data_IF_386315621480
#
_entry.id   IF_386315621480
#
_cell.length_a   1.000
_cell.length_b   1.000
_cell.length_c   1.000
_cell.angle_alpha   90.00
_cell.angle_beta   90.00
_cell.angle_gamma   90.00
#
_symmetry.space_group_name_H-M   'P 1'
#
loop_
_entity.id
_entity.type
_entity.pdbx_description
1 polymer ?
#
# COMPACT_ATOMS: atom_id res chain seq x y z
N UNK A 1 29.17 -10.98 30.50
CA UNK A 1 28.67 -11.54 29.20
C UNK A 1 27.29 -12.53 29.39
N UNK A 2 26.01 -12.66 29.22
CA UNK A 2 25.07 -13.59 28.97
C UNK A 2 25.39 -14.91 28.49
N UNK A 3 25.97 -15.67 29.24
CA UNK A 3 26.59 -17.06 28.96
C UNK A 3 25.61 -17.89 28.76
N UNK A 4 25.41 -17.87 27.26
CA UNK A 4 24.41 -18.53 26.37
C UNK A 4 24.19 -19.98 27.18
N UNK A 5 25.31 -20.37 27.88
CA UNK A 5 25.02 -22.43 28.32
C UNK A 5 25.29 -21.85 29.96
N UNK A 6 25.01 -20.62 30.60
CA UNK A 6 24.84 -20.89 31.83
C UNK A 6 23.30 -21.38 32.53
N UNK A 7 23.28 -21.96 33.58
CA UNK A 7 21.71 -21.78 34.27
C UNK A 7 21.81 -21.32 35.44
N UNK A 8 22.01 -19.85 34.61
CA UNK A 8 21.35 -19.06 36.08
C UNK A 8 20.04 -18.52 36.49
N UNK A 9 19.40 -19.17 36.76
CA UNK A 9 17.69 -18.77 36.91
C UNK A 9 17.84 -17.59 37.75
N UNK A 10 17.65 -16.26 36.78
CA UNK A 10 16.68 -15.30 37.37
C UNK A 10 15.67 -14.56 38.00
N UNK A 11 15.27 -14.28 39.09
CA UNK A 11 13.96 -13.96 39.83
C UNK A 11 13.72 -12.58 39.50
N UNK A 12 12.56 -12.29 39.55
CA UNK A 12 11.68 -11.04 40.04
C UNK A 12 12.49 -10.40 41.11
N UNK A 13 12.31 -9.11 41.09
CA UNK A 13 13.35 -8.38 42.42
C UNK A 13 14.96 -8.61 42.58
N UNK A 14 15.64 -9.44 41.96
CA UNK A 14 17.32 -9.44 41.78
C UNK A 14 17.74 -8.38 41.13
N UNK A 15 19.08 -7.97 41.89
CA UNK A 15 19.56 -6.27 40.99
C UNK A 15 19.94 -7.30 39.74
N UNK A 16 19.41 -6.21 38.99
CA UNK A 16 19.77 -6.23 37.75
C UNK A 16 21.25 -6.62 36.93
N UNK A 17 22.14 -7.43 36.41
CA UNK A 17 23.23 -8.43 36.24
C UNK A 17 24.30 -7.29 35.79
N UNK A 18 23.76 -6.23 34.86
CA UNK A 18 24.24 -5.08 34.09
C UNK A 18 23.98 -4.08 33.68
N UNK A 19 24.33 -3.18 33.52
CA UNK A 19 24.30 -1.15 32.92
C UNK A 19 22.92 -1.67 31.86
N UNK A 20 23.74 -2.25 30.90
CA UNK A 20 23.39 -2.65 29.41
C UNK A 20 23.52 -3.60 28.99
N UNK A 21 22.84 -4.03 27.92
CA UNK A 21 22.89 -5.35 26.72
C UNK A 21 24.40 -5.42 25.73
N UNK A 22 25.19 -6.17 26.18
CA UNK A 22 26.33 -6.25 25.31
C UNK A 22 25.95 -6.53 23.58
N UNK A 23 24.88 -6.86 23.35
CA UNK A 23 23.77 -7.12 22.10
C UNK A 23 23.13 -6.12 21.67
N UNK A 24 23.43 -5.17 22.44
CA UNK A 24 21.95 -4.16 21.28
C UNK A 24 22.37 -3.74 20.32
N UNK A 25 23.51 -4.13 19.81
CA UNK A 25 24.18 -3.96 18.68
C UNK A 25 23.10 -4.56 17.50
N UNK A 26 22.55 -5.79 17.99
CA UNK A 26 22.00 -6.59 17.59
C UNK A 26 20.78 -5.77 16.54
N UNK A 27 19.82 -5.04 17.27
CA UNK A 27 18.51 -4.31 16.73
C UNK A 27 19.20 -4.16 15.27
N UNK A 28 20.16 -2.99 15.29
CA UNK A 28 20.16 -2.56 14.16
C UNK A 28 20.80 -3.17 12.59
N UNK A 29 20.85 -4.68 12.78
CA UNK A 29 21.33 -5.88 11.80
C UNK A 29 19.74 -6.17 12.25
N UNK A 30 18.91 -6.53 12.80
CA UNK A 30 17.86 -6.99 12.40
C UNK A 30 16.94 -6.18 11.62
N UNK A 31 17.06 -4.82 12.07
CA UNK A 31 16.47 -4.01 10.70
C UNK A 31 16.62 -3.77 9.88
N UNK A 32 18.40 -3.74 9.16
CA UNK A 32 18.78 -3.48 8.11
C UNK A 32 18.52 -5.14 7.38
N UNK A 33 18.39 -6.19 7.82
CA UNK A 33 17.67 -7.33 7.27
C UNK A 33 16.72 -6.98 6.68
N UNK A 34 15.86 -6.90 7.65
CA UNK A 34 14.27 -6.49 7.73
C UNK A 34 14.25 -5.56 6.72
N UNK A 35 14.64 -4.17 6.26
CA UNK A 35 14.61 -3.52 5.34
C UNK A 35 15.43 -4.33 3.86
N UNK A 36 16.04 -4.99 3.87
CA UNK A 36 16.67 -5.91 2.91
C UNK A 36 15.83 -7.11 2.39
N UNK A 37 15.66 -7.55 3.09
CA UNK A 37 14.59 -8.92 2.64
C UNK A 37 13.32 -8.50 2.23
N UNK A 38 12.93 -6.93 2.68
CA UNK A 38 11.24 -6.43 2.21
C UNK A 38 11.70 -5.77 0.93
N UNK A 39 12.91 -5.10 0.36
CA UNK A 39 13.32 -4.93 -1.10
C UNK A 39 13.21 -6.20 -2.37
N UNK A 40 13.88 -7.53 -1.54
CA UNK A 40 14.69 -8.52 -2.21
C UNK A 40 13.04 -9.15 -2.49
N UNK A 41 12.33 -9.72 -1.78
CA UNK A 41 11.28 -10.12 -1.96
C UNK A 41 9.52 -8.95 -3.02
N UNK A 42 9.65 -8.26 -3.11
CA UNK A 42 9.23 -6.93 -3.70
C UNK A 42 9.39 -6.86 -4.65
N UNK A 43 11.42 -7.19 -4.87
CA UNK A 43 11.77 -7.09 -6.13
C UNK A 43 11.56 -8.42 -7.11
N UNK A 44 11.90 -9.66 -6.15
CA UNK A 44 11.09 -10.34 -6.93
C UNK A 44 9.89 -11.00 -7.18
N UNK A 45 8.66 -10.29 -6.54
CA UNK A 45 7.51 -10.38 -7.25
C UNK A 45 6.99 -9.52 -7.96
N UNK A 46 7.63 -8.11 -8.28
CA UNK A 46 8.20 -7.67 -9.70
C UNK A 46 8.68 -7.86 -10.79
N UNK A 47 9.51 -8.97 -10.61
CA UNK A 47 10.25 -9.37 -11.40
C UNK A 47 9.71 -11.18 -11.93
N UNK A 48 8.71 -11.60 -11.38
CA UNK A 48 7.64 -12.32 -11.41
C UNK A 48 6.55 -12.02 -12.92
N UNK A 49 5.87 -10.58 -12.27
CA UNK A 49 5.39 -9.91 -13.32
C UNK A 49 6.04 -9.08 -14.26
N UNK A 50 6.99 -9.21 -14.50
CA UNK A 50 7.92 -9.12 -15.74
C UNK A 50 7.82 -7.01 -15.79
N UNK A 51 7.61 -6.77 -14.51
CA UNK A 51 7.80 -5.19 -14.39
C UNK A 51 9.78 -4.79 -14.48
N UNK A 52 9.76 -4.24 -15.11
CA UNK A 52 11.03 -3.63 -14.50
C UNK A 52 11.68 -2.89 -13.63
N UNK A 53 12.88 -3.70 -12.71
CA UNK A 53 12.91 -2.66 -12.01
C UNK A 53 13.58 -1.45 -11.02
N UNK A 54 14.20 -0.86 -12.23
CA UNK A 54 14.90 0.46 -12.28
C UNK A 54 13.45 1.48 -12.07
N UNK A 55 12.33 1.80 -11.76
CA UNK A 55 11.44 2.42 -11.16
C UNK A 55 11.28 2.31 -9.69
N UNK A 56 11.65 1.00 -9.58
CA UNK A 56 11.50 0.46 -8.22
C UNK A 56 12.49 0.95 -7.28
N UNK A 57 13.93 0.24 -7.91
CA UNK A 57 15.10 1.06 -7.46
C UNK A 57 15.35 2.66 -7.16
N UNK A 58 14.56 3.21 -7.78
CA UNK A 58 14.84 4.74 -7.94
C UNK A 58 13.82 5.22 -6.93
N UNK A 59 12.68 4.25 -6.41
CA UNK A 59 11.69 4.92 -5.77
C UNK A 59 12.81 4.62 -4.49
N UNK A 60 13.43 3.51 -4.14
CA UNK A 60 14.00 3.32 -2.83
C UNK A 60 15.31 4.50 -2.61
N UNK A 61 15.66 4.66 -3.70
CA UNK A 61 16.64 5.65 -3.24
C UNK A 61 16.62 7.00 -3.44
N UNK A 62 14.71 7.58 -3.53
CA UNK A 62 14.58 8.50 -2.82
C UNK A 62 14.04 8.24 -1.46
N UNK A 63 13.29 7.47 -1.31
CA UNK A 63 12.26 7.04 -0.20
C UNK A 63 13.29 6.98 0.97
N UNK A 64 14.34 6.61 1.08
CA UNK A 64 14.86 6.07 2.22
C UNK A 64 15.51 7.40 2.45
N UNK A 65 16.32 7.91 2.19
CA UNK A 65 16.31 9.33 2.71
C UNK A 65 15.78 10.61 3.21
N UNK A 66 14.75 10.26 2.69
CA UNK A 66 13.77 11.02 2.74
C UNK A 66 12.53 10.84 4.32
N UNK A 67 12.80 9.33 4.20
CA UNK A 67 12.32 8.69 5.13
C UNK A 67 13.07 8.85 6.63
N UNK A 68 14.22 8.37 6.58
CA UNK A 68 15.67 9.05 7.90
C UNK A 68 15.04 10.41 7.92
N UNK A 69 15.52 11.50 6.89
CA UNK A 69 15.36 12.70 7.04
C UNK A 69 13.78 12.91 8.21
N UNK A 70 12.39 12.61 7.43
CA UNK A 70 11.14 12.89 8.30
C UNK A 70 11.68 11.91 9.49
N UNK A 71 12.12 10.91 9.92
CA UNK A 71 12.08 10.29 11.11
C UNK A 71 12.27 11.26 11.84
N UNK A 72 13.70 11.63 11.52
CA UNK A 72 14.30 12.65 12.23
C UNK A 72 13.32 13.95 12.47
N UNK A 73 13.29 14.17 11.82
CA UNK A 73 12.55 15.75 12.08
C UNK A 73 10.92 15.73 13.12
N UNK A 74 10.61 14.88 12.80
CA UNK A 74 9.22 14.54 13.26
C UNK A 74 9.44 14.03 14.73
N UNK A 75 10.56 13.08 15.05
CA UNK A 75 10.75 12.39 16.23
C UNK A 75 11.30 13.61 16.98
N UNK A 76 12.02 14.63 16.98
CA UNK A 76 12.82 15.92 17.68
C UNK A 76 11.37 16.78 17.76
N UNK A 77 10.69 17.08 16.77
CA UNK A 77 9.61 17.74 16.76
C UNK A 77 8.56 17.73 17.89
N UNK A 78 8.83 15.97 18.08
CA UNK A 78 7.51 15.12 19.40
C UNK A 78 8.42 15.15 20.98
N UNK A 79 9.21 15.06 20.47
CA UNK A 79 9.92 15.19 21.89
C UNK A 79 10.38 16.86 22.81
N UNK A 80 9.64 18.09 22.29
CA UNK A 80 9.80 19.40 22.95
C UNK A 80 10.11 19.51 24.13
N UNK A 81 11.47 19.52 24.26
CA UNK A 81 12.38 20.06 25.84
C UNK A 81 12.90 21.63 25.40
N UNK A 82 13.44 22.54 26.62
CA UNK A 82 13.56 23.49 26.52
C UNK A 82 14.94 24.34 25.38
N UNK A 83 15.34 23.20 24.91
CA UNK A 83 16.46 23.35 24.36
C UNK A 83 17.24 23.34 22.69
N UNK A 84 16.08 23.01 22.22
CA UNK A 84 15.98 22.30 20.93
C UNK A 84 16.19 24.06 19.86
N UNK A 85 17.17 23.82 18.95
CA UNK A 85 17.31 24.71 17.76
C UNK A 85 17.14 23.82 16.52
N UNK A 86 16.53 24.38 15.18
CA UNK A 86 15.64 24.34 14.68
C UNK A 86 17.04 23.13 13.11
N UNK A 87 17.76 23.47 13.15
CA UNK A 87 19.19 22.50 12.55
C UNK A 87 19.18 21.23 13.34
N UNK A 88 18.83 21.08 14.58
CA UNK A 88 19.05 19.99 15.01
C UNK A 88 18.11 19.11 14.39
N UNK A 89 16.92 19.59 14.24
CA UNK A 89 15.94 18.42 12.89
C UNK A 89 16.45 17.69 12.12
N UNK A 90 17.35 18.14 11.61
CA UNK A 90 18.25 17.24 10.80
C UNK A 90 19.58 16.53 10.77
N UNK A 91 19.63 16.45 12.14
CA UNK A 91 20.70 15.47 12.33
C UNK A 91 20.02 13.89 13.30
N UNK A 92 20.18 13.40 11.88
CA UNK A 92 19.79 12.10 11.97
C UNK A 92 20.72 11.17 12.50
N UNK A 93 21.62 11.44 13.14
CA UNK A 93 22.95 10.61 13.96
C UNK A 93 23.12 10.62 15.38
N UNK A 94 22.08 11.61 15.77
CA UNK A 94 21.28 12.27 17.16
C UNK A 94 20.28 11.14 17.81
N UNK A 95 19.84 10.72 18.55
CA UNK A 95 18.57 10.21 19.38
C UNK A 95 17.25 11.31 18.53
N UNK A 96 16.03 10.75 18.80
CA UNK A 96 14.57 10.91 18.66
C UNK A 96 14.44 11.45 17.23
N UNK A 97 14.37 9.70 17.24
CA UNK A 97 13.88 9.14 15.40
C UNK A 97 12.23 9.13 15.94
N UNK A 98 11.28 9.07 14.59
CA UNK A 98 9.90 9.02 14.73
C UNK A 98 9.51 7.88 13.80
N UNK A 99 9.30 6.53 14.19
CA UNK A 99 8.44 5.39 13.17
C UNK A 99 7.10 5.92 12.24
N UNK A 100 6.66 6.78 12.34
CA UNK A 100 5.27 7.69 11.78
C UNK A 100 5.89 8.77 11.22
N UNK A 101 7.30 9.36 11.55
CA UNK A 101 7.73 10.36 10.61
C UNK A 101 8.27 10.01 9.43
N UNK A 102 9.02 8.50 9.52
CA UNK A 102 9.71 7.92 8.36
C UNK A 102 8.63 7.45 7.42
N UNK A 103 7.43 6.83 8.32
CA UNK A 103 6.74 6.45 7.67
C UNK A 103 6.06 7.46 6.25
N UNK A 104 5.88 8.40 6.95
CA UNK A 104 4.83 9.63 6.45
C UNK A 104 5.89 9.71 5.04
N UNK A 105 6.79 10.38 5.54
CA UNK A 105 7.83 11.39 4.50
C UNK A 105 8.40 10.13 3.77
N UNK A 106 8.66 9.12 4.31
CA UNK A 106 9.59 7.54 3.15
C UNK A 106 7.98 7.02 2.52
N UNK A 107 6.95 6.64 2.67
CA UNK A 107 6.29 6.68 2.22
C UNK A 107 5.57 7.43 0.84
N UNK A 108 5.55 8.38 1.04
CA UNK A 108 5.07 9.21 0.29
C UNK A 108 5.56 10.12 -0.84
N UNK A 109 6.98 9.93 -0.46
CA UNK A 109 8.01 10.35 -1.67
C UNK A 109 7.91 9.01 -2.55
N UNK A 110 7.77 7.87 -1.86
CA UNK A 110 7.64 6.37 -2.85
C UNK A 110 6.33 6.38 -3.75
N UNK A 111 5.51 6.64 -3.21
CA UNK A 111 4.02 6.81 -3.72
C UNK A 111 4.41 7.75 -4.77
N UNK A 112 4.34 9.28 -4.59
CA UNK A 112 4.64 10.45 -5.34
C UNK A 112 5.47 9.51 -6.68
N UNK A 113 6.32 8.95 -6.32
CA UNK A 113 7.56 8.91 -7.49
C UNK A 113 6.74 7.45 -8.36
N UNK A 114 6.47 6.76 -7.91
CA UNK A 114 5.68 5.49 -8.43
C UNK A 114 4.45 5.51 -9.10
N UNK A 115 3.80 7.01 -8.47
CA UNK A 115 2.57 7.24 -9.35
C UNK A 115 2.70 8.04 -10.30
N UNK A 116 3.59 9.18 -10.55
CA UNK A 116 4.97 9.76 -11.45
C UNK A 116 4.89 8.50 -12.52
N UNK A 117 5.58 7.66 -12.10
CA UNK A 117 6.27 6.73 -12.92
C UNK A 117 5.06 5.75 -13.81
N UNK A 118 4.52 5.73 -12.93
CA UNK A 118 3.01 5.05 -13.21
C UNK A 118 2.00 5.55 -14.97
N UNK A 119 2.55 6.21 -15.09
CA UNK A 119 1.60 7.39 -16.21
C UNK A 119 2.29 7.08 -17.50
N UNK A 120 4.07 6.85 -17.16
CA UNK A 120 4.86 6.22 -18.60
C UNK A 120 5.19 4.85 -18.65
N UNK A 121 5.36 4.61 -17.61
CA UNK A 121 5.49 3.09 -17.74
C UNK A 121 3.69 2.07 -18.00
N UNK A 122 2.63 2.98 -18.02
CA UNK A 122 1.43 2.36 -17.82
C UNK A 122 1.54 1.18 -16.70
N UNK A 123 1.69 1.27 -15.74
CA UNK A 123 1.99 0.20 -14.54
C UNK A 123 0.96 0.92 -13.45
N UNK A 124 -0.03 0.25 -13.15
CA UNK A 124 -1.18 0.73 -11.98
C UNK A 124 -0.57 1.15 -11.12
N UNK A 125 -0.61 2.40 -10.06
CA UNK A 125 -0.21 1.93 -8.74
C UNK A 125 -0.45 1.04 -7.79
N UNK A 126 -1.57 0.79 -7.63
CA UNK A 126 -2.02 -0.24 -7.14
C UNK A 126 -1.30 -1.98 -7.19
N UNK A 127 -0.68 -1.87 -8.37
CA UNK A 127 -0.09 -3.37 -8.89
C UNK A 127 1.51 -3.30 -8.12
N UNK A 128 1.71 -1.98 -7.88
CA UNK A 128 3.35 -1.63 -7.07
C UNK A 128 3.25 -1.96 -5.81
N UNK A 129 1.67 -1.03 -5.17
CA UNK A 129 1.15 -1.45 -4.11
C UNK A 129 0.90 -3.15 -3.56
N UNK A 130 0.28 -4.06 -4.26
CA UNK A 130 0.11 -5.29 -4.20
C UNK A 130 1.59 -5.98 -3.88
N UNK A 131 2.84 -5.69 -4.40
CA UNK A 131 3.96 -6.29 -4.91
C UNK A 131 4.89 -5.50 -3.82
N UNK A 132 4.71 -4.81 -2.96
CA UNK A 132 5.57 -4.10 -2.16
C UNK A 132 4.62 -4.15 -0.76
N UNK A 133 3.75 -3.65 -0.13
CA UNK A 133 3.20 -3.30 1.12
C UNK A 133 2.93 -4.31 1.48
N UNK A 134 2.63 -5.85 1.31
CA UNK A 134 2.52 -6.94 1.78
C UNK A 134 3.44 -6.96 2.72
N UNK A 135 4.85 -7.11 1.97
CA UNK A 135 6.07 -7.39 2.44
C UNK A 135 6.59 -6.95 3.78
N UNK A 136 6.12 -5.43 3.69
CA UNK A 136 6.56 -4.93 4.94
C UNK A 136 6.11 -5.89 6.20
N UNK A 137 5.66 -6.69 6.31
CA UNK A 137 5.05 -7.54 7.27
C UNK A 137 6.36 -8.09 7.84
N UNK A 138 6.88 -8.63 6.68
CA UNK A 138 8.06 -9.39 6.63
C UNK A 138 9.37 -8.81 7.88
N UNK A 139 9.60 -7.50 7.30
CA UNK A 139 10.26 -6.17 8.03
C UNK A 139 9.95 -6.22 9.30
N UNK A 140 8.83 -6.10 9.88
CA UNK A 140 8.10 -5.92 10.52
C UNK A 140 8.36 -6.96 11.61
N UNK A 141 8.55 -8.51 11.04
CA UNK A 141 8.48 -9.68 11.91
C UNK A 141 10.20 -10.18 12.36
N UNK A 142 10.78 -9.27 11.53
CA UNK A 142 12.58 -9.48 11.59
C UNK A 142 12.56 -8.27 12.31
N UNK A 143 12.03 -7.33 12.85
CA UNK A 143 12.20 -5.74 13.85
C UNK A 143 11.94 -6.23 14.97
N UNK A 144 11.02 -7.35 15.10
CA UNK A 144 10.79 -7.35 16.36
C UNK A 144 11.64 -8.53 16.71
N UNK A 145 12.52 -8.80 16.32
CA UNK A 145 13.37 -9.55 17.31
C UNK A 145 14.61 -8.41 17.25
N UNK A 146 15.11 -7.48 16.99
CA UNK A 146 15.72 -6.28 17.05
C UNK A 146 15.29 -6.01 18.62
N UNK A 147 14.23 -5.26 18.67
CA UNK A 147 13.16 -5.06 19.68
C UNK A 147 13.85 -5.60 21.01
N UNK A 148 14.03 -6.69 21.02
CA UNK A 148 13.94 -8.11 21.98
C UNK A 148 15.52 -7.58 22.62
N UNK A 149 16.73 -7.77 21.27
CA UNK A 149 17.68 -7.14 22.38
C UNK A 149 18.49 -5.42 22.51
N UNK A 150 16.96 -5.05 22.19
CA UNK A 150 17.22 -3.38 22.71
C UNK A 150 16.16 -3.33 23.62
N UNK A 151 15.68 -4.19 24.27
CA UNK A 151 14.94 -4.04 25.55
C UNK A 151 13.68 -3.33 25.63
N UNK A 152 13.32 -3.06 24.15
CA UNK A 152 11.65 -2.65 23.76
C UNK A 152 10.43 -3.05 23.39
N UNK A 153 9.00 -2.54 23.78
CA UNK A 153 8.02 -2.95 23.25
C UNK A 153 8.11 -4.64 23.64
N UNK A 154 7.80 -4.63 24.88
CA UNK A 154 7.71 -6.03 26.15
C UNK A 154 6.63 -5.86 26.18
N UNK A 155 5.85 -6.62 26.67
CA UNK A 155 4.58 -7.23 26.69
C UNK A 155 4.45 -6.55 28.52
N UNK A 156 3.07 -6.82 29.21
CA UNK A 156 2.42 -6.95 30.40
C UNK A 156 3.77 -7.47 31.59
N UNK A 157 3.85 -7.00 32.51
CA UNK A 157 4.47 -7.34 34.11
C UNK A 157 4.18 -8.37 34.62
N UNK A 158 5.30 -9.52 34.47
CA UNK A 158 4.95 -10.89 34.82
C UNK A 158 5.08 -11.41 36.51
N UNK A 159 3.86 -10.94 37.26
CA UNK A 159 4.32 -11.98 38.06
C UNK A 159 4.70 -12.81 38.90
N UNK A 160 5.53 -13.10 40.23
CA UNK A 160 6.40 -14.55 40.60
C UNK A 160 5.45 -15.68 40.25
N UNK A 161 4.37 -15.49 40.63
CA UNK A 161 3.18 -16.87 40.34
C UNK A 161 3.10 -17.19 38.97
N UNK A 162 3.49 -16.43 38.01
CA UNK A 162 2.98 -16.95 36.52
C UNK A 162 4.31 -16.67 35.71
N UNK A 163 5.57 -16.62 36.58
CA UNK A 163 7.34 -17.28 35.61
C UNK A 163 7.12 -18.33 35.07
N UNK A 164 6.00 -19.45 35.48
CA UNK A 164 6.41 -20.69 34.42
C UNK A 164 5.61 -20.08 32.87
N UNK A 165 5.44 -19.14 32.78
CA UNK A 165 4.82 -18.58 31.15
C UNK A 165 5.81 -18.28 30.76
N UNK A 166 7.24 -17.93 30.93
CA UNK A 166 7.80 -16.94 30.21
C UNK A 166 9.27 -18.01 30.47
N UNK A 167 9.37 -19.32 31.36
CA UNK A 167 10.69 -20.22 31.44
C UNK A 167 10.87 -21.21 30.40
N UNK A 168 9.84 -21.40 29.58
CA UNK A 168 9.59 -22.75 28.72
C UNK A 168 10.40 -21.87 27.41
N UNK A 169 10.68 -20.71 27.24
CA UNK A 169 11.29 -20.08 26.28
C UNK A 169 12.82 -20.52 26.35
N UNK A 170 13.73 -20.37 25.33
CA UNK A 170 15.29 -20.23 25.45
C UNK A 170 15.50 -19.42 26.13
N UNK A 171 16.80 -19.92 27.06
CA UNK A 171 17.55 -18.84 28.16
C UNK A 171 17.84 -17.76 27.09
N UNK A 172 18.15 -17.55 26.35
CA UNK A 172 18.49 -16.41 25.39
C UNK A 172 17.50 -15.53 25.15
N UNK A 173 16.08 -16.07 25.55
CA UNK A 173 14.95 -14.67 24.82
C UNK A 173 14.75 -14.28 26.40
N UNK A 174 14.25 -15.11 27.21
CA UNK A 174 13.52 -15.01 28.64
C UNK A 174 14.37 -14.20 29.24
N UNK A 175 15.71 -14.59 29.86
CA UNK A 175 16.57 -13.87 30.00
C UNK A 175 16.94 -12.05 29.60
N UNK A 176 16.02 -11.92 28.45
CA UNK A 176 16.07 -10.39 28.01
C UNK A 176 14.73 -10.06 28.45
N UNK A 177 13.43 -10.69 28.83
CA UNK A 177 11.88 -9.80 28.76
C UNK A 177 12.24 -9.22 29.72
N UNK A 178 13.22 -8.59 30.11
CA UNK A 178 12.85 -7.00 30.80
C UNK A 178 13.43 -5.65 30.49
N UNK A 179 12.78 -4.74 31.15
CA UNK A 179 13.66 -3.29 30.65
C UNK A 179 14.93 -3.02 31.65
N UNK A 180 15.59 -2.22 30.98
CA UNK A 180 16.55 -1.45 31.84
C UNK A 180 16.43 0.09 32.27
N UNK A 181 15.16 0.66 31.34
CA UNK A 181 15.31 2.02 31.89
C UNK A 181 13.59 2.35 31.86
N UNK A 182 12.81 3.21 32.99
CA UNK A 182 11.64 3.42 32.95
C UNK A 182 11.15 4.46 31.91
N UNK A 183 9.67 3.64 30.74
CA UNK A 183 9.55 4.20 29.87
C UNK A 183 8.92 5.84 30.30
N UNK A 184 8.76 5.86 31.49
CA UNK A 184 8.16 6.96 31.61
C UNK A 184 8.60 8.09 32.28
N UNK A 185 9.53 7.68 33.33
CA UNK A 185 10.28 8.81 34.15
C UNK A 185 12.11 8.71 33.68
N UNK A 186 12.48 7.83 32.58
CA UNK A 186 13.61 7.55 31.95
C UNK A 186 15.00 7.13 33.05
N UNK A 187 14.17 6.86 34.30
CA UNK A 187 15.06 6.09 35.41
C UNK A 187 15.45 4.80 35.18
N UNK A 188 16.82 4.62 35.85
CA UNK A 188 17.80 3.49 35.48
C UNK A 188 16.28 2.05 36.55
N UNK A 189 16.18 1.31 36.11
CA UNK A 189 15.65 0.68 36.81
C UNK A 189 17.09 -0.64 37.57
N UNK A 190 16.66 -0.81 39.39
CA UNK A 190 17.45 -1.23 39.57
C UNK A 190 17.12 -2.59 39.93
N UNK A 191 16.07 -3.01 39.71
CA UNK A 191 15.54 -4.11 40.42
C UNK A 191 15.06 -4.98 38.92
N UNK A 192 15.16 -6.27 38.53
CA UNK A 192 14.73 -6.85 37.93
C UNK A 192 13.13 -7.31 37.96
N UNK A 193 12.31 -6.63 36.50
CA UNK A 193 11.42 -6.79 36.36
C UNK A 193 10.90 -7.85 35.11
N UNK A 194 10.19 -8.81 34.94
CA UNK A 194 9.91 -9.97 33.89
C UNK A 194 8.58 -9.43 33.31
N UNK A 195 8.57 -9.21 31.95
CA UNK A 195 7.17 -9.14 30.96
C UNK A 195 7.03 -10.23 30.00
N UNK A 196 5.72 -10.01 29.30
CA UNK A 196 5.63 -11.24 28.28
C UNK A 196 6.08 -10.76 27.30
N UNK A 197 6.48 -12.25 26.14
CA UNK A 197 7.02 -11.93 25.27
C UNK A 197 6.26 -11.26 23.98
N UNK A 198 6.17 -10.45 24.14
CA UNK A 198 5.07 -9.13 22.99
C UNK A 198 5.66 -9.48 22.08
N UNK A 199 7.23 -8.93 21.83
CA UNK A 199 7.45 -9.18 20.47
C UNK A 199 7.50 -10.35 19.31
N UNK A 200 7.50 -11.56 20.38
CA UNK A 200 7.26 -13.04 19.38
C UNK A 200 5.91 -13.17 19.19
N UNK A 201 4.90 -12.27 19.70
CA UNK A 201 4.16 -12.12 19.42
C UNK A 201 3.50 -11.71 18.14
N UNK A 202 4.00 -10.42 17.67
CA UNK A 202 3.79 -9.87 16.75
C UNK A 202 4.93 -10.27 16.07
N UNK A 203 5.89 -10.91 15.86
CA UNK A 203 6.88 -11.37 14.87
C UNK A 203 5.79 -12.40 14.24
N UNK A 204 5.80 -13.47 15.34
CA UNK A 204 4.66 -14.54 14.63
C UNK A 204 3.29 -14.05 13.71
N UNK A 205 2.57 -13.37 14.50
CA UNK A 205 1.05 -12.64 13.84
C UNK A 205 1.90 -11.94 12.38
N UNK A 206 2.97 -11.11 12.36
CA UNK A 206 2.86 -10.33 11.00
C UNK A 206 3.24 -11.58 10.30
N UNK A 207 4.15 -12.77 10.60
CA UNK A 207 4.54 -13.43 9.71
C UNK A 207 3.85 -14.22 8.55
N UNK A 208 2.67 -14.50 9.84
CA UNK A 208 1.55 -15.42 9.27
C UNK A 208 0.26 -14.92 8.67
N UNK A 209 0.23 -13.38 9.40
CA UNK A 209 -0.28 -12.44 7.93
C UNK A 209 0.36 -12.14 6.71
N UNK A 210 1.59 -12.20 6.65
CA UNK A 210 2.37 -12.34 5.32
C UNK A 210 1.59 -13.60 4.54
N UNK A 211 2.02 -14.57 5.33
CA UNK A 211 1.98 -15.82 4.35
C UNK A 211 0.34 -15.92 3.68
N UNK A 212 -0.37 -15.52 4.71
CA UNK A 212 -1.81 -15.95 4.23
C UNK A 212 -1.84 -14.56 3.14
N UNK A 213 -1.73 -13.16 3.52
CA UNK A 213 -2.58 -12.81 1.71
C UNK A 213 -1.16 -12.92 0.75
N UNK A 214 0.10 -13.80 0.89
CA UNK A 214 1.02 -13.94 -0.30
C UNK A 214 0.53 -15.24 -0.75
N UNK A 215 0.02 -16.27 -0.05
CA UNK A 215 -0.13 -17.59 -0.41
C UNK A 215 -1.65 -18.29 -0.69
N UNK A 216 -2.67 -17.35 0.20
CA UNK A 216 -3.43 -17.85 0.75
C UNK A 216 -4.69 -16.92 -0.24
N UNK A 217 -4.79 -15.52 -0.04
CA UNK A 217 -5.84 -14.73 -0.78
C UNK A 217 -5.43 -14.12 -1.95
N UNK A 218 -3.57 -13.90 -2.40
CA UNK A 218 -3.48 -13.74 -3.66
C UNK A 218 -3.92 -14.90 -4.56
N UNK A 219 -4.01 -16.23 -4.22
CA UNK A 219 -4.75 -17.39 -4.78
C UNK A 219 -6.10 -18.04 -4.56
N UNK A 220 -6.87 -17.05 -3.79
CA UNK A 220 -8.40 -17.54 -3.32
C UNK A 220 -9.34 -17.54 -4.51
N UNK A 221 -8.87 -16.72 -5.22
CA UNK A 221 -10.00 -16.81 -6.97
C UNK A 221 -9.47 -17.98 -7.38
N UNK A 222 -8.47 -19.07 -7.07
CA UNK A 222 -8.07 -20.15 -8.03
C UNK A 222 -9.01 -21.06 -7.67
N UNK A 223 -9.14 -21.54 -6.06
CA UNK A 223 -10.04 -21.73 -5.09
C UNK A 223 -11.55 -21.75 -5.45
N UNK A 224 -11.98 -20.82 -5.69
CA UNK A 224 -13.56 -20.16 -5.34
C UNK A 224 -13.75 -20.61 -6.80
N UNK A 225 -13.43 -20.41 -7.80
CA UNK A 225 -13.98 -20.57 -9.37
C UNK A 225 -13.81 -21.90 -9.51
N UNK A 226 -14.85 -22.57 -10.60
CA UNK A 226 -14.61 -23.59 -11.69
C UNK A 226 -13.49 -23.42 -12.48
N UNK A 227 -12.88 -24.32 -12.47
CA UNK A 227 -11.39 -24.42 -13.31
C UNK A 227 -11.43 -24.69 -14.42
N UNK A 228 -11.02 -23.92 -15.60
CA UNK A 228 -10.63 -23.61 -17.05
C UNK A 228 -11.10 -24.89 -17.41
N UNK A 229 -10.72 -26.35 -17.36
CA UNK A 229 -10.79 -27.35 -18.09
C UNK A 229 -12.46 -28.01 -17.78
N UNK A 230 -12.74 -27.27 -16.40
CA UNK A 230 -14.43 -27.58 -16.18
C UNK A 230 -15.01 -27.05 -17.36
N UNK A 231 -15.09 -25.91 -17.35
CA UNK A 231 -15.58 -24.71 -18.21
C UNK A 231 -15.84 -24.96 -19.40
N UNK A 232 -14.69 -25.10 -20.47
CA UNK A 232 -14.23 -25.44 -21.76
C UNK A 232 -13.10 -26.35 -21.47
N UNK A 233 -13.27 -27.52 -21.88
CA UNK A 233 -12.04 -29.06 -21.63
C UNK A 233 -11.35 -28.69 -23.26
N UNK A 234 -12.03 -27.98 -24.02
CA UNK A 234 -10.59 -28.07 -25.60
C UNK A 234 -10.29 -27.34 -25.79
N UNK A 235 -10.53 -26.08 -25.01
CA UNK A 235 -9.67 -24.87 -24.67
C UNK A 235 -8.59 -24.87 -23.36
N UNK A 236 -8.84 -25.91 -22.84
CA UNK A 236 -8.23 -26.17 -21.84
C UNK A 236 -8.00 -27.71 -21.37
N UNK A 237 -7.29 -28.03 -22.09
CA UNK A 237 -7.07 -29.33 -21.86
C UNK A 237 -5.90 -29.55 -20.98
N UNK A 238 -6.81 -31.01 -20.13
CA UNK A 238 -5.97 -31.45 -18.35
C UNK A 238 -5.18 -32.56 -19.05
N UNK A 239 -4.54 -33.06 -18.02
CA UNK A 239 -4.08 -34.74 -17.93
C UNK A 239 -5.17 -35.82 -18.53
N UNK A 240 -6.40 -35.51 -17.85
CA UNK A 240 -7.51 -36.70 -18.22
C UNK A 240 -8.25 -36.23 -19.20
N UNK A 241 -7.67 -34.88 -19.92
CA UNK A 241 -8.50 -35.01 -21.38
C UNK A 241 -7.92 -34.40 -21.98
N UNK A 242 -6.13 -35.16 -22.32
CA UNK A 242 -5.54 -34.59 -24.02
C UNK A 242 -6.14 -34.82 -25.37
N UNK A 243 -5.99 -33.96 -25.79
CA UNK A 243 -6.12 -33.71 -27.16
C UNK A 243 -5.22 -33.39 -28.44
N UNK A 244 -5.72 -33.97 -29.57
CA UNK A 244 -4.72 -33.67 -30.18
C UNK A 244 -4.23 -31.85 -30.88
N UNK A 245 -3.47 -32.20 -31.37
CA UNK A 245 -2.62 -30.11 -31.35
C UNK A 245 -3.83 -30.29 -32.52
N UNK A 246 -3.99 -30.21 -33.40
CA UNK A 246 -4.69 -30.26 -34.96
C UNK A 246 -6.12 -29.39 -34.16
N UNK A 247 -6.97 -30.31 -33.01
CA UNK A 247 -7.91 -29.74 -31.75
C UNK A 247 -8.00 -28.48 -31.82
N UNK A 248 -6.74 -28.17 -31.06
CA UNK A 248 -6.70 -27.15 -30.18
C UNK A 248 -7.18 -25.50 -30.87
N UNK A 249 -8.57 -24.71 -30.17
CA UNK A 249 -8.76 -23.86 -31.04
C UNK A 249 -8.42 -22.38 -31.16
N UNK A 250 -8.19 -21.69 -32.11
CA UNK A 250 -8.00 -20.44 -32.02
C UNK A 250 -8.10 -19.68 -30.80
N UNK A 251 -7.17 -19.83 -29.70
CA UNK A 251 -6.81 -18.86 -28.54
C UNK A 251 -5.78 -17.74 -28.34
N UNK A 252 -6.37 -16.73 -28.43
CA UNK A 252 -5.55 -15.49 -28.59
C UNK A 252 -5.03 -14.83 -27.45
N UNK A 253 -3.56 -15.29 -27.05
CA UNK A 253 -2.69 -15.22 -26.17
C UNK A 253 -1.09 -13.99 -25.96
N UNK A 254 -1.30 -13.03 -24.95
CA UNK A 254 0.03 -12.61 -25.47
C UNK A 254 1.41 -12.90 -26.12
N UNK A 255 1.30 -14.39 -24.82
CA UNK A 255 2.28 -15.03 -24.80
C UNK A 255 2.03 -16.54 -25.48
N UNK A 256 3.02 -17.05 -26.10
CA UNK A 256 2.70 -18.41 -26.82
C UNK A 256 2.89 -19.64 -25.08
N UNK A 257 1.68 -20.49 -25.42
CA UNK A 257 1.71 -21.38 -24.67
C UNK A 257 2.42 -22.20 -24.84
N UNK A 258 2.84 -22.88 -23.75
CA UNK A 258 3.80 -23.80 -23.42
C UNK A 258 2.74 -25.31 -23.07
N UNK A 259 2.23 -26.28 -24.08
CA UNK A 259 1.54 -27.59 -23.59
C UNK A 259 3.07 -28.57 -23.43
N UNK A 260 2.22 -29.39 -22.55
CA UNK A 260 2.72 -31.04 -22.12
C UNK A 260 2.67 -31.82 -23.13
N UNK A 261 3.07 -32.85 -23.44
CA UNK A 261 2.68 -33.95 -24.28
C UNK A 261 2.64 -35.50 -23.39
N UNK A 262 1.53 -35.91 -23.69
CA UNK A 262 1.30 -37.43 -23.02
C UNK A 262 1.81 -38.28 -23.78
N UNK A 263 2.04 -39.52 -23.40
CA UNK A 263 2.96 -40.82 -23.78
C UNK A 263 1.60 -41.27 -25.25
N UNK A 264 1.06 -40.72 -25.63
CA UNK A 264 -0.10 -40.91 -26.84
C UNK A 264 0.31 -40.00 -27.95
N UNK A 265 1.28 -38.81 -27.60
CA UNK A 265 1.39 -37.83 -28.44
C UNK A 265 1.18 -36.55 -28.11
N UNK A 266 -0.50 -36.88 -27.62
CA UNK A 266 -1.81 -35.81 -27.23
C UNK A 266 -1.27 -34.76 -26.16
N UNK A 267 -1.82 -32.90 -26.42
CA UNK A 267 -1.14 -32.48 -25.71
C UNK A 267 -2.14 -31.89 -24.49
N UNK A 268 -1.57 -31.49 -23.46
CA UNK A 268 -2.33 -31.10 -22.42
C UNK A 268 -1.38 -29.47 -21.79
N UNK A 269 -2.42 -28.92 -20.74
CA UNK A 269 -1.99 -27.96 -20.02
C UNK A 269 -1.29 -28.33 -18.79
N UNK A 270 -0.65 -27.98 -17.60
CA UNK A 270 -0.40 -27.93 -16.57
C UNK A 270 -1.33 -26.68 -15.72
N UNK A 271 -2.02 -26.88 -14.34
CA UNK A 271 -2.82 -26.67 -13.99
C UNK A 271 -2.61 -24.74 -13.41
N UNK A 272 -1.45 -24.56 -13.65
CA UNK A 272 -0.96 -23.14 -13.96
C UNK A 272 -0.65 -22.37 -15.40
N UNK A 273 -0.51 -23.34 -16.28
CA UNK A 273 -0.81 -22.64 -17.46
C UNK A 273 -2.16 -22.94 -17.73
N UNK A 274 -3.22 -23.24 -17.50
CA UNK A 274 -4.75 -23.22 -17.80
C UNK A 274 -5.20 -22.16 -17.15
N UNK A 275 -4.80 -21.86 -15.89
CA UNK A 275 -4.96 -20.67 -15.81
C UNK A 275 -4.35 -19.25 -16.27
N UNK A 276 -3.47 -19.72 -16.53
CA UNK A 276 -2.84 -18.18 -17.19
C UNK A 276 -3.35 -18.22 -18.71
N UNK A 277 -3.59 -19.25 -18.89
CA UNK A 277 -3.92 -19.12 -20.51
C UNK A 277 -5.39 -18.75 -20.49
N UNK A 278 -6.28 -19.00 -19.42
CA UNK A 278 -7.92 -19.15 -19.37
C UNK A 278 -8.03 -17.41 -18.86
N UNK A 279 -7.27 -16.58 -17.84
CA UNK A 279 -7.46 -15.30 -18.11
C UNK A 279 -6.27 -14.62 -17.86
N UNK A 280 -4.87 -14.55 -17.43
CA UNK A 280 -4.01 -13.56 -17.16
C UNK A 280 -3.08 -13.49 -18.75
N UNK A 281 -3.33 -14.10 -19.83
CA UNK A 281 -2.60 -14.12 -20.78
C UNK A 281 -3.27 -14.16 -21.64
N UNK A 282 -5.19 -13.91 -21.30
CA UNK A 282 -6.18 -14.04 -22.75
C UNK A 282 -6.26 -12.43 -23.01
N UNK A 283 -6.01 -12.07 -23.94
CA UNK A 283 -5.83 -10.88 -25.32
C UNK A 283 -7.05 -11.16 -25.96
N UNK A 284 -8.29 -9.90 -25.93
CA UNK A 284 -9.45 -10.22 -26.66
C UNK A 284 -9.34 -9.23 -27.86
N UNK A 285 -10.47 -9.78 -29.11
CA UNK A 285 -9.62 -9.25 -30.20
C UNK A 285 -9.58 -7.58 -30.19
N UNK A 286 -8.82 -7.14 -30.61
CA UNK A 286 -8.42 -5.77 -30.88
C UNK A 286 -9.26 -4.52 -31.54
N UNK A 287 -9.75 -5.45 -32.31
CA UNK A 287 -11.11 -4.15 -33.10
C UNK A 287 -12.21 -3.82 -31.88
N UNK A 288 -12.54 -4.76 -31.12
CA UNK A 288 -13.81 -4.76 -29.83
C UNK A 288 -12.96 -3.64 -28.72
N UNK A 289 -11.92 -4.03 -28.43
CA UNK A 289 -11.14 -3.23 -27.47
C UNK A 289 -11.04 -1.83 -27.82
N UNK A 290 -10.52 -1.64 -28.61
CA UNK A 290 -10.68 -0.15 -29.29
C UNK A 290 -11.91 0.93 -29.77
N UNK A 291 -12.79 -0.21 -29.72
CA UNK A 291 -14.30 0.24 -29.68
C UNK A 291 -14.67 0.90 -28.44
N UNK A 292 -14.54 0.04 -27.44
CA UNK A 292 -14.88 0.63 -26.14
C UNK A 292 -13.47 1.67 -25.49
N UNK A 293 -12.76 1.06 -26.11
CA UNK A 293 -11.60 2.44 -25.19
C UNK A 293 -11.59 3.80 -26.03
N UNK A 294 -12.13 3.86 -27.57
CA UNK A 294 -12.43 4.85 -27.95
C UNK A 294 -13.28 5.50 -26.87
N UNK A 295 -14.50 5.31 -26.24
CA UNK A 295 -15.72 5.89 -25.43
C UNK A 295 -14.84 6.28 -24.07
N UNK A 296 -13.96 5.81 -23.74
CA UNK A 296 -13.34 6.44 -22.77
C UNK A 296 -12.24 7.44 -22.88
N UNK A 297 -12.13 7.76 -24.21
CA UNK A 297 -10.99 8.41 -24.37
C UNK A 297 -11.61 9.86 -25.19
N UNK A 298 -12.49 9.57 -25.88
CA UNK A 298 -13.49 10.43 -25.82
C UNK A 298 -14.51 11.14 -25.08
N UNK A 299 -14.66 10.90 -23.90
CA UNK A 299 -15.05 11.29 -22.75
C UNK A 299 -13.58 12.23 -22.02
N UNK A 300 -12.31 11.99 -22.58
CA UNK A 300 -11.60 12.61 -21.97
C UNK A 300 -11.01 14.15 -22.55
N UNK A 301 -11.32 14.09 -23.87
CA UNK A 301 -11.15 14.72 -25.04
C UNK A 301 -11.95 15.87 -24.73
N UNK A 302 -13.31 15.21 -24.68
CA UNK A 302 -14.73 16.34 -24.04
C UNK A 302 -14.42 17.08 -22.63
N UNK A 303 -13.33 16.41 -21.80
CA UNK A 303 -13.20 17.17 -20.50
C UNK A 303 -12.03 18.50 -20.95
N UNK A 304 -11.32 17.98 -21.89
CA UNK A 304 -10.15 18.86 -22.30
C UNK A 304 -11.09 20.06 -23.14
N UNK A 305 -11.26 19.48 -24.28
CA UNK A 305 -12.37 20.70 -24.93
C UNK A 305 -13.46 21.51 -23.76
N UNK A 306 -13.93 21.00 -22.50
CA UNK A 306 -14.47 21.76 -21.84
C UNK A 306 -13.89 22.78 -20.96
N UNK A 307 -12.27 22.68 -20.73
CA UNK A 307 -11.92 23.23 -19.96
C UNK A 307 -11.15 24.24 -20.66
N UNK A 308 -10.86 23.99 -22.19
CA UNK A 308 -10.26 25.32 -23.05
C UNK A 308 -11.47 26.07 -23.33
N UNK A 309 -12.60 25.72 -23.49
CA UNK A 309 -13.71 26.58 -24.14
C UNK A 309 -14.35 27.72 -22.49
N UNK A 310 -14.38 26.82 -21.14
CA UNK A 310 -14.17 27.86 -20.24
C UNK A 310 -13.04 28.91 -19.94
N UNK A 311 -12.08 28.34 -20.30
CA UNK A 311 -11.25 29.22 -20.37
C UNK A 311 -10.98 30.64 -21.12
N UNK A 312 -11.62 29.80 -22.20
CA UNK A 312 -11.47 31.02 -23.50
C UNK A 312 -12.98 32.20 -23.13
N UNK A 313 -13.62 31.34 -22.75
CA UNK A 313 -15.15 32.73 -22.96
C UNK A 313 -14.78 33.06 -21.16
N UNK A 314 -14.16 33.10 -19.85
CA UNK A 314 -13.53 33.33 -18.96
C UNK A 314 -12.64 34.76 -19.28
N UNK A 315 -12.15 34.37 -20.46
CA UNK A 315 -11.28 35.16 -20.91
C UNK A 315 -11.99 36.50 -21.73
N UNK A 316 -12.59 36.03 -22.41
CA UNK A 316 -13.78 36.80 -23.48
C UNK A 316 -14.51 38.07 -22.67
N UNK A 317 -15.24 36.91 -21.50
CA UNK A 317 -15.54 38.06 -20.62
C UNK A 317 -14.73 39.34 -20.10
N UNK A 318 -14.12 38.21 -19.49
CA UNK A 318 -12.74 39.92 -18.92
C UNK A 318 -12.56 40.78 -19.24
N UNK A 319 -12.19 40.30 -21.15
CA UNK A 319 -11.91 41.50 -22.19
C UNK A 319 -13.00 42.48 -22.40
N UNK A 320 -14.17 41.79 -22.39
CA UNK A 320 -15.10 43.12 -22.55
C UNK A 320 -16.04 43.38 -21.16
N UNK A 321 -15.09 43.04 -20.19
CA UNK A 321 -15.81 44.27 -18.78
C UNK A 321 -14.15 44.93 -19.13
N UNK A 322 -13.14 44.84 -19.60
CA UNK A 322 -11.93 45.39 -19.24
C UNK A 322 -12.51 47.08 -20.62
N UNK A 323 -12.49 46.53 -21.12
CA UNK A 323 -12.83 47.60 -22.95
C UNK A 323 -14.35 48.25 -22.29
N UNK A 324 -15.38 47.84 -21.78
CA UNK A 324 -16.25 48.87 -21.07
C UNK A 324 -15.74 49.52 -19.66
N UNK A 325 -14.80 49.02 -18.86
CA UNK A 325 -13.80 49.91 -17.98
C UNK A 325 -13.13 50.86 -18.65
N UNK A 326 -12.39 50.63 -19.28
CA UNK A 326 -12.09 51.65 -20.32
C UNK A 326 -13.17 52.72 -21.30
N UNK A 327 -13.74 52.57 -21.29
CA UNK A 327 -15.01 53.44 -21.33
C UNK A 327 -14.94 54.67 -20.52
N UNK A 328 -15.47 53.57 -18.94
CA UNK A 328 -16.29 54.31 -17.92
C UNK A 328 -14.92 55.24 -17.09
N UNK A 329 -13.66 54.64 -17.60
CA UNK A 329 -12.41 55.85 -17.01
C UNK A 329 -12.32 56.66 -18.17
N UNK A 330 -12.86 56.39 -19.36
CA UNK A 330 -12.92 58.12 -20.12
C UNK A 330 -14.05 58.63 -20.21
N UNK A 331 -14.76 58.57 -19.01
CA UNK A 331 -16.15 59.25 -19.05
C UNK A 331 -17.13 58.96 -20.07
N UNK A 332 -16.76 57.91 -20.83
CA UNK A 332 -17.73 58.07 -21.78
C UNK A 332 -18.85 56.76 -21.39
N UNK A 333 -19.23 56.63 -20.18
CA UNK A 333 -20.00 55.71 -19.69
C UNK A 333 -20.76 56.07 -18.12
N UNK A 334 -22.34 56.13 -17.76
CA UNK A 334 -21.85 55.94 -16.15
C UNK A 334 -21.02 54.68 -15.52
N UNK A 335 -21.12 55.02 -14.14
CA UNK A 335 -21.06 53.59 -13.39
C UNK A 335 -22.31 53.03 -13.06
N UNK A 336 -23.56 53.43 -12.89
CA UNK A 336 -24.39 52.34 -13.30
C UNK A 336 -24.90 51.94 -14.82
N UNK A 337 -23.87 52.42 -15.50
CA UNK A 337 -24.29 51.83 -17.17
C UNK A 337 -23.48 50.51 -16.87
N UNK A 338 -22.47 51.13 -15.98
CA UNK A 338 -21.43 49.90 -16.70
C UNK A 338 -21.44 48.29 -15.56
N UNK A 339 -22.31 48.75 -14.25
CA UNK A 339 -23.17 48.17 -13.68
C UNK A 339 -24.27 46.91 -14.87
N UNK A 340 -25.20 47.24 -14.79
CA UNK A 340 -26.07 47.09 -15.78
C UNK A 340 -25.29 46.12 -16.85
N UNK A 341 -24.46 47.14 -17.60
CA UNK A 341 -23.90 46.12 -18.46
C UNK A 341 -23.50 44.91 -18.07
N UNK A 342 -22.44 44.80 -17.09
CA UNK A 342 -22.01 44.11 -15.99
C UNK A 342 -23.17 42.90 -15.91
N UNK A 343 -24.01 43.06 -15.29
CA UNK A 343 -25.17 42.28 -14.89
C UNK A 343 -25.38 41.17 -15.67
N UNK A 344 -25.53 41.79 -17.22
CA UNK A 344 -26.04 41.53 -18.36
C UNK A 344 -25.58 40.91 -18.94
N UNK A 345 -24.07 40.65 -19.08
CA UNK A 345 -23.02 40.12 -19.32
C UNK A 345 -23.00 38.87 -19.00
N UNK A 346 -23.10 38.48 -17.54
CA UNK A 346 -22.81 37.54 -16.89
C UNK A 346 -24.59 36.84 -16.94
N UNK A 347 -25.57 37.69 -16.98
CA UNK A 347 -27.22 37.06 -17.11
C UNK A 347 -27.13 35.98 -18.79
N UNK A 348 -26.01 36.19 -19.76
CA UNK A 348 -26.18 36.08 -20.83
C UNK A 348 -25.12 34.45 -21.23
N UNK A 349 -24.40 34.58 -20.18
CA UNK A 349 -23.01 34.04 -20.67
C UNK A 349 -23.60 33.06 -19.16
N UNK A 350 -24.66 33.04 -18.33
CA UNK A 350 -24.44 32.29 -17.25
C UNK A 350 -25.32 30.86 -17.13
N UNK A 351 -26.07 30.47 -17.94
CA UNK A 351 -26.06 29.00 -18.56
C UNK A 351 -24.99 28.24 -19.19
N UNK A 352 -24.16 28.68 -19.89
CA UNK A 352 -23.07 28.17 -20.36
C UNK A 352 -21.63 28.32 -19.77
N UNK A 353 -21.67 28.83 -18.78
CA UNK A 353 -20.62 28.81 -17.72
C UNK A 353 -20.90 27.91 -16.49
N UNK A 354 -22.06 27.64 -16.43
CA UNK A 354 -22.65 27.13 -15.18
C UNK A 354 -22.22 25.42 -15.92
N UNK A 355 -22.52 25.20 -17.21
CA UNK A 355 -22.10 24.25 -17.85
C UNK A 355 -20.62 23.60 -17.76
N UNK A 356 -20.08 24.56 -18.44
CA UNK A 356 -18.68 24.60 -18.78
C UNK A 356 -18.69 24.01 -17.13
N UNK A 357 -18.45 24.67 -16.10
CA UNK A 357 -18.28 24.59 -14.60
C UNK A 357 -18.32 22.91 -14.25
N UNK A 358 -19.46 22.24 -14.54
CA UNK A 358 -19.53 21.22 -14.27
C UNK A 358 -18.67 19.75 -15.43
N UNK A 359 -18.81 20.46 -16.56
CA UNK A 359 -18.02 19.23 -17.16
C UNK A 359 -16.32 19.89 -17.23
N UNK A 360 -15.91 20.87 -17.01
CA UNK A 360 -14.79 20.83 -16.90
C UNK A 360 -14.12 20.30 -15.40
N UNK A 361 -14.83 19.65 -14.60
CA UNK A 361 -14.58 19.23 -13.08
C UNK A 361 -14.34 17.60 -13.49
N UNK A 362 -12.73 17.65 -13.22
CA UNK A 362 -12.21 16.74 -13.11
C UNK A 362 -12.57 15.51 -12.54
N UNK A 363 -13.01 15.52 -11.33
CA UNK A 363 -13.32 14.64 -10.44
C UNK A 363 -14.88 14.09 -10.89
N UNK A 364 -16.07 14.76 -11.62
CA UNK A 364 -17.32 14.85 -12.10
C UNK A 364 -16.54 13.74 -13.60
N UNK A 365 -15.56 14.34 -14.26
CA UNK A 365 -15.25 13.16 -15.19
C UNK A 365 -14.93 12.13 -15.14
N UNK A 366 -14.06 12.30 -14.26
CA UNK A 366 -13.50 11.01 -13.35
C UNK A 366 -14.50 9.64 -13.17
N UNK A 367 -14.91 10.15 -11.96
CA UNK A 367 -16.21 9.72 -11.64
C UNK A 367 -17.36 8.95 -12.51
N UNK A 368 -17.46 9.33 -13.55
CA UNK A 368 -18.67 9.23 -14.67
C UNK A 368 -17.97 8.24 -15.75
N UNK A 369 -16.49 8.14 -15.49
CA UNK A 369 -15.93 6.70 -16.60
C UNK A 369 -16.25 5.60 -16.31
N UNK A 370 -17.11 4.80 -17.68
CA UNK A 370 -17.20 3.63 -17.28
C UNK A 370 -15.96 2.44 -18.34
N UNK A 371 -15.55 1.33 -17.77
CA UNK A 371 -14.95 0.72 -18.20
C UNK A 371 -15.69 -0.68 -17.60
N UNK A 372 -16.65 -1.07 -17.60
CA UNK A 372 -17.40 -2.03 -17.48
C UNK A 372 -17.22 -2.97 -18.55
N UNK A 373 -17.52 -2.61 -19.96
CA UNK A 373 -17.58 -3.13 -21.60
C UNK A 373 -16.27 -3.96 -21.43
N UNK A 374 -15.06 -2.96 -21.21
CA UNK A 374 -13.66 -3.58 -21.30
C UNK A 374 -13.15 -4.06 -20.44
N UNK A 375 -13.63 -4.30 -19.36
CA UNK A 375 -13.30 -5.16 -18.45
C UNK A 375 -13.93 -6.84 -18.59
N UNK A 376 -15.30 -6.80 -18.99
CA UNK A 376 -15.63 -8.09 -19.66
C UNK A 376 -15.49 -8.31 -20.50
N UNK A 377 -15.00 -7.86 -21.60
CA UNK A 377 -14.44 -8.57 -22.95
C UNK A 377 -12.52 -8.69 -22.66
N UNK A 378 -11.99 -8.71 -21.25
CA UNK A 378 -10.83 -8.83 -20.73
C UNK A 378 -10.96 -10.37 -19.86
N UNK A 379 -12.36 -10.51 -19.67
CA UNK A 379 -12.64 -11.83 -18.86
C UNK A 379 -13.88 -12.66 -19.19
N UNK A 380 -14.05 -13.05 -20.40
CA UNK A 380 -14.87 -13.64 -21.11
C UNK A 380 -16.03 -15.24 -20.00
N UNK A 381 -15.15 -15.50 -19.62
CA UNK A 381 -15.74 -16.59 -18.58
C UNK A 381 -16.04 -16.29 -17.34
N UNK A 382 -15.87 -15.16 -17.19
CA UNK A 382 -16.55 -14.02 -15.81
C UNK A 382 -15.95 -14.75 -14.44
N UNK A 383 -14.27 -15.08 -14.24
CA UNK A 383 -13.79 -15.63 -13.72
C UNK A 383 -13.27 -14.23 -11.86
N UNK A 384 -14.04 -14.91 -10.71
CA UNK A 384 -13.83 -14.06 -9.36
C UNK A 384 -12.13 -13.37 -9.09
N UNK A 385 -11.90 -12.95 -9.62
CA UNK A 385 -10.07 -13.02 -9.48
C UNK A 385 -10.08 -11.40 -8.40
N UNK A 386 -9.01 -11.71 -7.71
CA UNK A 386 -8.04 -10.84 -7.12
C UNK A 386 -7.65 -9.26 -7.91
N UNK A 387 -8.39 -8.87 -7.39
CA UNK A 387 -7.78 -7.16 -8.41
C UNK A 387 -6.49 -6.87 -7.97
N UNK A 388 -6.01 -5.72 -8.38
CA UNK A 388 -5.00 -4.97 -8.30
C UNK A 388 -5.40 -4.20 -6.63
N UNK A 389 -4.37 -3.62 -5.99
CA UNK A 389 -4.90 -3.18 -4.69
C UNK A 389 -5.45 -3.62 -3.77
N UNK A 390 -6.15 -5.27 -3.79
CA UNK A 390 -6.69 -5.64 -2.60
C UNK A 390 -5.75 -6.31 -1.78
N UNK A 391 -4.14 -6.58 -2.45
CA UNK A 391 -3.77 -7.55 -0.81
C UNK A 391 -2.88 -6.07 -0.19
N UNK A 392 -3.34 -5.38 -0.86
CA UNK A 392 -2.55 -3.93 0.21
C UNK A 392 -3.61 -3.35 0.84
N UNK A 393 -5.02 -3.40 0.59
CA UNK A 393 -6.15 -3.18 1.90
C UNK A 393 -6.20 -4.24 2.41
N UNK A 394 -5.91 -5.58 2.31
CA UNK A 394 -5.99 -6.72 3.16
C UNK A 394 -4.55 -6.49 4.21
N UNK A 395 -3.55 -6.02 3.73
CA UNK A 395 -2.32 -5.83 4.61
C UNK A 395 -3.12 -4.16 5.68
N UNK A 396 -3.50 -3.45 5.27
CA UNK A 396 -3.89 -2.05 6.19
C UNK A 396 -4.84 -3.06 6.95
N UNK A 397 -6.17 -3.38 6.89
CA UNK A 397 -7.00 -3.83 7.62
C UNK A 397 -6.25 -4.88 8.70
N UNK A 398 -5.96 -5.98 8.36
CA UNK A 398 -5.10 -7.00 8.60
C UNK A 398 -4.26 -6.81 9.84
N UNK A 399 -3.23 -5.69 9.83
CA UNK A 399 -2.05 -5.43 10.10
C UNK A 399 -3.26 -4.41 11.29
N UNK A 400 -4.38 -3.61 11.27
CA UNK A 400 -4.55 -3.05 12.15
C UNK A 400 -5.48 -3.88 13.18
N UNK A 401 -6.22 -4.87 12.45
CA UNK A 401 -6.66 -5.95 13.32
C UNK A 401 -5.48 -6.72 14.40
N UNK A 402 -4.63 -6.87 14.00
CA UNK A 402 -3.27 -7.33 14.63
C UNK A 402 -3.18 -6.67 15.93
N UNK A 403 -3.21 -5.11 15.56
CA UNK A 403 -3.01 -4.32 16.65
C UNK A 403 -4.36 -4.19 17.18
N UNK A 404 -5.46 -4.05 17.09
CA UNK A 404 -6.78 -4.35 17.97
C UNK A 404 -6.38 -5.62 18.96
N UNK A 405 -5.54 -6.46 18.66
CA UNK A 405 -5.65 -7.82 19.04
C UNK A 405 -4.39 -7.76 20.37
N UNK A 406 -3.32 -7.08 19.70
CA UNK A 406 -2.07 -7.13 20.67
C UNK A 406 -1.73 -6.01 21.37
N UNK A 407 -2.51 -4.61 21.05
CA UNK A 407 -2.02 -3.51 21.85
C UNK A 407 -2.40 -3.34 23.47
N UNK A 408 -3.50 -4.24 23.64
CA UNK A 408 -3.92 -4.38 24.85
C UNK A 408 -2.74 -5.13 26.04
N UNK A 409 -1.66 -5.66 25.24
CA UNK A 409 -0.46 -6.41 26.18
C UNK A 409 0.42 -5.33 26.14
N UNK A 410 0.00 -4.11 25.21
CA UNK A 410 1.41 -3.06 25.48
C UNK A 410 1.24 -1.88 26.54
N UNK A 411 2.80 -1.37 26.54
CA UNK A 411 2.72 -0.06 27.91
C UNK A 411 1.68 1.13 26.97
N UNK A 412 0.93 1.87 28.21
CA UNK A 412 0.34 3.18 27.46
C UNK A 412 1.44 3.79 26.55
N UNK A 413 2.73 3.96 27.04
CA UNK A 413 3.92 4.29 26.38
C UNK A 413 4.38 4.31 24.96
N UNK A 414 3.84 2.81 24.43
CA UNK A 414 4.09 1.94 23.36
C UNK A 414 3.06 2.29 22.25
N UNK A 415 1.29 2.82 22.75
CA UNK A 415 1.01 3.15 21.48
C UNK A 415 1.18 3.58 20.76
N UNK A 416 0.10 3.81 19.60
CA UNK A 416 0.24 4.48 18.01
C UNK A 416 0.20 5.86 18.96
N UNK A 417 -0.82 6.35 19.75
CA UNK A 417 -1.18 7.55 20.12
C UNK A 417 -0.92 7.33 21.92
N UNK A 418 0.28 7.53 22.10
CA UNK A 418 1.12 7.58 23.03
C UNK A 418 -0.26 7.74 24.65
N UNK A 419 0.22 7.76 25.88
CA UNK A 419 -1.05 7.67 26.90
C UNK A 419 -2.30 8.13 26.66
N UNK A 420 -2.83 7.85 25.36
CA UNK A 420 -3.97 7.90 24.81
C UNK A 420 -4.82 6.82 24.47
N UNK A 421 -5.76 6.14 25.36
CA UNK A 421 -5.99 4.50 24.54
C UNK A 421 -7.31 5.04 23.95
N UNK A 422 -7.91 5.48 23.95
CA UNK A 422 -9.33 5.54 23.41
C UNK A 422 -9.22 6.10 22.09
N UNK A 423 -8.49 7.21 22.02
CA UNK A 423 -7.73 8.34 20.45
C UNK A 423 -6.76 7.01 20.04
N UNK A 424 -6.23 5.88 20.66
CA UNK A 424 -5.24 5.01 19.83
C UNK A 424 -6.28 4.11 19.10
N UNK A 425 -7.22 3.61 19.90
CA UNK A 425 -8.78 3.06 19.30
C UNK A 425 -9.36 3.33 18.17
N UNK A 426 -9.93 4.80 18.51
CA UNK A 426 -10.21 5.44 17.42
C UNK A 426 -9.76 5.45 16.33
N UNK A 427 -8.08 5.66 16.03
CA UNK A 427 -7.41 5.72 15.08
C UNK A 427 -7.45 4.63 14.52
N UNK A 428 -6.86 3.70 15.22
CA UNK A 428 -7.25 2.09 14.90
C UNK A 428 -8.23 1.81 13.67
N UNK A 429 -9.97 2.32 14.66
CA UNK A 429 -10.56 1.93 14.05
C UNK A 429 -10.76 2.57 12.35
N UNK A 430 -10.28 3.77 12.40
CA UNK A 430 -10.50 4.51 11.17
C UNK A 430 -9.48 4.24 10.13
N UNK A 431 -8.04 3.23 10.66
CA UNK A 431 -7.60 2.84 9.90
C UNK A 431 -8.27 1.55 9.30
N UNK A 432 -9.06 0.67 9.84
CA UNK A 432 -9.00 -0.45 9.33
C UNK A 432 -10.34 -0.17 8.99
N UNK A 433 -11.28 0.89 8.84
CA UNK A 433 -12.28 1.37 7.88
C UNK A 433 -11.56 1.91 6.48
N UNK A 434 -10.67 2.27 6.49
CA UNK A 434 -9.85 2.82 5.21
C UNK A 434 -9.48 1.83 4.53
N UNK A 435 -8.91 0.53 5.37
CA UNK A 435 -8.57 -0.36 4.81
C UNK A 435 -9.33 -1.29 3.65
N UNK A 436 -10.83 -1.41 4.43
CA UNK A 436 -11.68 -2.15 4.09
C UNK A 436 -12.45 -1.07 3.19
N UNK A 437 -12.74 -0.19 3.07
CA UNK A 437 -12.98 0.87 1.26
C UNK A 437 -12.00 0.70 0.64
N UNK A 438 -10.99 0.89 1.02
CA UNK A 438 -9.50 0.60 -0.15
C UNK A 438 -9.92 -1.24 -0.74
N UNK A 439 -10.46 -2.27 0.01
CA UNK A 439 -10.06 -3.47 -0.31
C UNK A 439 -11.94 -3.39 -1.73
N UNK A 440 -12.86 -2.80 -0.52
CA UNK A 440 -14.22 -2.81 -1.87
C UNK A 440 -14.01 -1.90 -2.84
N UNK A 441 -13.19 -0.44 -2.73
CA UNK A 441 -12.64 -0.09 -4.11
C UNK A 441 -11.61 -0.31 -5.01
N UNK A 442 -10.69 -1.22 -4.89
CA UNK A 442 -9.53 -2.27 -5.71
C UNK A 442 -10.86 -3.33 -6.17
N UNK A 443 -11.16 -4.23 -5.33
CA UNK A 443 -12.19 -5.64 -6.03
C UNK A 443 -13.34 -5.25 -6.98
N UNK A 444 -14.10 -4.30 -6.53
CA UNK A 444 -15.84 -3.94 -6.86
C UNK A 444 -15.44 -2.75 -7.96
N UNK A 445 -15.00 -1.67 -7.49
CA UNK A 445 -15.21 -0.36 -8.18
C UNK A 445 -14.42 -0.18 -9.29
N UNK A 446 -12.76 -0.09 -8.83
CA UNK A 446 -11.99 0.25 -9.79
C UNK A 446 -12.08 -0.72 -11.31
N UNK A 447 -12.24 -1.87 -11.48
CA UNK A 447 -11.94 -2.35 -12.22
C UNK A 447 -13.04 -2.41 -13.53
N UNK A 448 -14.37 -1.98 -12.73
CA UNK A 448 -15.22 -1.54 -13.82
C UNK A 448 -15.43 -0.18 -14.19
N UNK A 449 -14.84 0.88 -13.81
CA UNK A 449 -14.69 2.33 -13.89
C UNK A 449 -13.63 2.73 -14.68
N UNK A 450 -12.64 2.42 -14.48
CA UNK A 450 -10.51 3.41 -14.41
C UNK A 450 -10.21 2.52 -14.99
N UNK A 451 -10.46 0.97 -15.89
CA UNK A 451 -9.21 0.59 -15.98
C UNK A 451 -9.13 0.23 -17.89
N UNK A 452 -7.54 0.95 -18.19
CA UNK A 452 -7.52 1.62 -19.58
C UNK A 452 -6.93 0.51 -19.98
N UNK A 453 -6.88 0.16 -21.91
CA UNK A 453 -6.54 -0.66 -22.64
C UNK A 453 -5.16 0.02 -22.36
N UNK A 454 -3.97 -1.15 -22.49
CA UNK A 454 -2.51 -0.87 -22.60
C UNK A 454 -1.70 -0.09 -20.67
N UNK A 455 -2.75 -0.66 -19.92
CA UNK A 455 -2.33 -0.39 -18.53
C UNK A 455 -2.26 -2.17 -18.04
N UNK A 456 -1.04 -2.27 -17.40
CA UNK A 456 -1.00 -3.24 -16.45
C UNK A 456 -1.51 -2.85 -15.28
N UNK A 457 -2.30 -4.02 -14.89
CA UNK A 457 -3.02 -4.00 -13.68
C UNK A 457 -3.03 -5.68 -13.36
N UNK A 458 -3.64 -6.59 -12.97
CA UNK A 458 -3.72 -8.17 -12.56
C UNK A 458 -2.66 -8.81 -13.78
N UNK A 459 -3.47 -7.86 -15.24
CA UNK A 459 -3.12 -8.47 -16.75
C UNK A 459 -3.02 -7.18 -17.57
N UNK A 460 -2.11 -6.75 -18.55
CA UNK A 460 -2.61 -6.21 -19.69
C UNK A 460 -3.56 -6.18 -19.87
N UNK A 461 -4.25 -4.82 -19.97
CA UNK A 461 -5.25 -4.81 -20.55
C UNK A 461 -5.83 -4.35 -21.75
#
# INVERSE_FOLDING_TARGET
MINFFSDVIWKNGEDIPYNSDPLSFMYSIFIITGVLLVIFVSAFKLHLRAIPLKDFLNGIYISLPIGILGASIFGKLGASGDQWKIYMLFFFWEPGMSFFGSMLCGGTAAFLWLWHKSRYTKISIFVYADCIVPNILLGQSIGRWGNLFNHEILGREISDANMSKITWLPNFIWHRLFYFHNLDTGETFEKLQFHEPLFLYESFATLLLWILITFVIANLWKIINKKPWKKDPLNFPNLSNSIYQSEIPSYSTQVPIRYLKDKNGKVYLSRNWAWKKAYTLYEPQKALVNIEQRKIDESKIKLLQSREKYRNLTRKINQDIQKKKDNLIKGKISKNEFKIYKKDLFKNYRRELKRLKIEKNYFNSWVRRDSKNLYKLNNPYDYRIVNSGVLAGVYISGYTILRFILDPFRNPYELTVKENEILNYLFLTMFLTFGIAVIIFAQFIAPKKWREEGWLYEKSY
#
